data_IF_891957319513
#
_entry.id   IF_891957319513
#
_cell.length_a   1.000
_cell.length_b   1.000
_cell.length_c   1.000
_cell.angle_alpha   90.00
_cell.angle_beta   90.00
_cell.angle_gamma   90.00
#
_symmetry.space_group_name_H-M   'P 1'
#
loop_
_entity.id
_entity.type
_entity.pdbx_description
1 polymer ?
#
# COMPACT_ATOMS: atom_id res chain seq x y z
N UNK A 1 0.35 -15.52 -12.77
CA UNK A 1 1.79 -15.56 -11.74
C UNK A 1 2.57 -14.42 -11.57
N UNK A 2 2.27 -14.04 -10.38
CA UNK A 2 2.42 -13.12 -9.94
C UNK A 2 4.16 -12.73 -9.44
N UNK A 3 4.71 -12.08 -10.02
CA UNK A 3 5.76 -11.44 -10.33
C UNK A 3 6.60 -10.42 -9.63
N UNK A 4 5.41 -9.17 -9.79
CA UNK A 4 5.56 -8.15 -9.21
C UNK A 4 5.37 -7.68 -7.72
N UNK A 5 5.62 -6.59 -7.06
CA UNK A 5 5.50 -6.52 -5.64
C UNK A 5 5.71 -4.72 -5.21
N UNK A 6 4.77 -4.47 -4.75
CA UNK A 6 4.91 -2.78 -3.80
C UNK A 6 5.16 -2.96 -2.59
N UNK A 7 6.37 -2.39 -1.75
CA UNK A 7 6.47 -2.54 -0.41
C UNK A 7 6.42 -0.67 -0.34
N UNK A 8 5.39 -0.33 0.90
CA UNK A 8 5.44 1.25 1.37
C UNK A 8 5.47 1.22 2.63
N UNK A 9 6.31 1.35 3.69
CA UNK A 9 6.40 1.63 5.24
C UNK A 9 6.23 2.99 5.41
N UNK A 10 5.39 3.53 6.34
CA UNK A 10 4.52 4.40 6.53
C UNK A 10 4.77 4.05 8.30
N UNK A 11 5.31 5.31 8.50
CA UNK A 11 5.75 5.65 10.11
C UNK A 11 4.65 6.73 10.32
N UNK A 12 3.73 6.44 11.14
CA UNK A 12 2.78 7.70 11.81
C UNK A 12 3.32 8.61 12.80
N UNK A 13 2.89 9.37 12.81
CA UNK A 13 3.64 10.70 13.79
C UNK A 13 2.93 10.41 14.81
N UNK A 14 3.39 10.64 16.25
CA UNK A 14 3.02 10.23 17.46
C UNK A 14 1.55 11.24 17.56
N UNK A 15 0.50 10.40 17.93
CA UNK A 15 -0.84 10.25 17.90
C UNK A 15 -1.70 10.46 16.96
N UNK A 16 -1.22 9.94 15.76
CA UNK A 16 -1.90 10.10 14.43
C UNK A 16 -1.85 8.26 14.05
N UNK A 17 -1.60 7.13 15.25
CA UNK A 17 -1.61 5.73 14.58
C UNK A 17 -2.99 5.06 14.36
N UNK A 18 -3.74 5.49 15.11
CA UNK A 18 -5.05 4.89 14.62
C UNK A 18 -5.96 5.73 13.04
N UNK A 19 -5.41 6.86 13.20
CA UNK A 19 -5.87 7.29 11.74
C UNK A 19 -5.25 6.76 10.49
N UNK A 20 -4.05 6.00 11.02
CA UNK A 20 -3.48 5.76 9.32
C UNK A 20 -3.49 4.82 9.64
N UNK A 21 -3.53 3.70 10.68
CA UNK A 21 -5.07 2.08 10.73
C UNK A 21 -5.97 2.73 10.30
N UNK A 22 -7.05 3.58 10.28
CA UNK A 22 -8.30 3.53 10.10
C UNK A 22 -8.32 4.16 8.60
N UNK A 23 -7.34 4.67 8.21
CA UNK A 23 -6.96 5.31 6.63
C UNK A 23 -6.46 3.95 5.60
N UNK A 24 -5.62 3.40 6.10
CA UNK A 24 -5.42 1.90 5.64
C UNK A 24 -6.50 1.03 5.48
N UNK A 25 -7.62 0.78 6.40
CA UNK A 25 -8.44 0.26 6.23
C UNK A 25 -9.69 0.77 5.47
N UNK A 26 -9.85 2.01 5.14
CA UNK A 26 -10.77 2.73 4.72
C UNK A 26 -10.38 2.60 2.86
N UNK A 27 -9.40 1.97 2.47
CA UNK A 27 -8.76 2.14 1.27
C UNK A 27 -9.19 0.30 0.91
N UNK A 28 -9.25 -0.29 1.45
CA UNK A 28 -9.75 -1.45 1.12
C UNK A 28 -10.39 -1.86 -0.37
N UNK A 29 -12.17 -0.82 0.14
CA UNK A 29 -12.97 -1.02 -0.75
C UNK A 29 -12.10 -0.64 -2.49
N UNK A 30 -11.35 0.42 -2.87
CA UNK A 30 -10.48 0.99 -4.02
C UNK A 30 -9.72 0.14 -4.25
N UNK A 31 -8.84 -0.74 -3.46
CA UNK A 31 -8.28 -1.68 -3.99
C UNK A 31 -9.01 -2.82 -5.09
N UNK A 32 -10.21 -3.38 -4.25
CA UNK A 32 -11.12 -4.57 -4.46
C UNK A 32 -11.33 -4.04 -6.73
N UNK A 33 -11.31 -2.42 -6.77
CA UNK A 33 -12.11 -2.19 -7.72
C UNK A 33 -10.57 -2.31 -8.87
N UNK A 34 -9.28 -3.15 -8.64
CA UNK A 34 -8.15 -2.98 -9.29
C UNK A 34 -7.99 -4.80 -9.43
N UNK A 35 -8.20 -4.49 -11.11
CA UNK A 35 -8.16 -6.44 -11.58
C UNK A 35 -6.83 -6.30 -11.55
N UNK A 36 -6.42 -5.64 -11.50
CA UNK A 36 -4.27 -5.92 -11.94
C UNK A 36 -3.71 -5.93 -10.58
N UNK A 37 -4.62 -5.74 -9.58
CA UNK A 37 -4.10 -5.53 -8.11
C UNK A 37 -4.11 -7.32 -7.67
N UNK A 38 -3.53 -8.66 -7.70
CA UNK A 38 -3.79 -9.95 -7.27
C UNK A 38 -4.15 -9.88 -5.81
N UNK A 39 -3.17 -9.27 -5.23
CA UNK A 39 -3.27 -9.46 -3.23
C UNK A 39 -2.93 -7.84 -2.86
N UNK A 40 -3.39 -7.75 -1.73
CA UNK A 40 -3.23 -6.39 -1.12
C UNK A 40 -3.38 -6.23 0.26
N UNK A 41 -2.61 -5.86 1.21
CA UNK A 41 -2.38 -5.79 2.38
C UNK A 41 -2.18 -4.97 2.74
N UNK A 42 -2.62 -4.59 4.19
CA UNK A 42 -2.69 -3.17 4.76
C UNK A 42 -1.72 -4.03 6.25
N UNK A 43 -0.73 -3.47 6.64
CA UNK A 43 0.15 -4.00 7.18
C UNK A 43 0.34 -3.21 9.02
N UNK A 44 0.34 -3.50 10.39
CA UNK A 44 0.63 -2.79 11.38
C UNK A 44 2.24 -3.84 11.78
N UNK A 45 3.53 -3.23 10.87
CA UNK A 45 4.37 -4.02 11.84
C UNK A 45 4.69 -3.55 13.24
N UNK A 46 4.19 -2.32 13.98
CA UNK A 46 4.51 -1.82 15.55
C UNK A 46 3.49 -0.93 15.47
N UNK A 47 3.90 -0.04 16.87
CA UNK A 47 2.79 0.55 17.61
C UNK A 47 2.31 1.96 16.74
N UNK A 48 3.16 2.29 15.93
CA UNK A 48 3.25 3.20 14.83
C UNK A 48 3.79 3.39 13.51
N UNK A 49 4.10 2.30 13.14
CA UNK A 49 5.01 1.44 11.95
C UNK A 49 3.99 0.67 11.39
N UNK A 50 3.65 1.27 10.35
CA UNK A 50 2.18 0.14 9.72
C UNK A 50 3.17 0.01 7.50
N UNK A 51 3.01 -0.78 7.01
CA UNK A 51 2.90 -0.45 5.47
C UNK A 51 1.67 -1.04 4.70
N UNK A 52 2.21 -0.52 3.40
CA UNK A 52 1.58 -1.31 2.55
C UNK A 52 2.21 -2.63 1.29
N UNK A 53 1.39 -3.65 1.14
CA UNK A 53 2.15 -4.53 0.24
C UNK A 53 1.01 -4.82 -0.51
N UNK A 54 1.29 -5.17 -1.85
CA UNK A 54 0.40 -5.86 -3.08
C UNK A 54 1.38 -6.16 -4.01
N UNK A 55 0.84 -6.91 -4.63
CA UNK A 55 0.90 -8.19 -5.41
C UNK A 55 0.16 -7.99 -6.98
N UNK A 56 1.06 -8.21 -7.96
CA UNK A 56 0.87 -7.77 -9.67
C UNK A 56 1.34 -8.84 -10.50
N UNK A 57 0.63 -9.41 -11.64
CA UNK A 57 1.45 -10.69 -12.87
C UNK A 57 1.96 -9.78 -13.70
N UNK A 58 1.67 -8.64 -13.80
CA UNK A 58 3.00 -7.84 -14.61
C UNK A 58 3.02 -6.03 -14.46
N UNK A 59 3.57 -5.43 -14.94
CA UNK A 59 3.62 -3.98 -14.77
C UNK A 59 2.77 -3.15 -14.95
N UNK A 60 1.89 -3.44 -16.20
CA UNK A 60 0.52 -2.98 -16.35
C UNK A 60 0.04 -3.10 -15.45
N UNK A 61 -0.18 -3.52 -14.58
CA UNK A 61 -1.07 -4.40 -13.13
C UNK A 61 -0.63 -2.69 -12.04
N UNK A 62 0.90 -3.08 -11.76
CA UNK A 62 0.93 -2.52 -10.91
C UNK A 62 1.31 -0.98 -11.06
N UNK A 63 1.37 -0.55 -12.42
CA UNK A 63 1.73 0.78 -12.53
C UNK A 63 0.22 1.47 -12.86
N UNK A 64 -1.06 0.63 -13.05
CA UNK A 64 -2.40 0.82 -13.01
C UNK A 64 -2.74 0.95 -11.39
N UNK A 65 -1.92 0.28 -10.44
CA UNK A 65 -1.97 0.53 -9.02
C UNK A 65 -1.69 1.31 -8.46
N UNK A 66 -0.50 2.14 -9.07
CA UNK A 66 0.43 3.55 -8.69
C UNK A 66 -0.15 4.68 -9.14
N UNK A 67 -1.13 4.42 -10.52
CA UNK A 67 -2.32 5.13 -10.67
C UNK A 67 -3.46 5.21 -9.97
N UNK A 68 -3.51 4.69 -9.35
CA UNK A 68 -4.88 4.26 -8.86
C UNK A 68 -5.69 5.43 -8.08
N UNK A 69 -6.75 5.18 -7.25
CA UNK A 69 -7.66 5.45 -5.95
C UNK A 69 -6.90 5.58 -5.13
N UNK A 70 -6.20 4.25 -4.76
CA UNK A 70 -5.31 4.50 -3.81
C UNK A 70 -4.06 5.02 -3.46
N UNK A 71 -3.39 4.88 -3.97
CA UNK A 71 -2.16 5.96 -4.70
C UNK A 71 -2.32 7.06 -4.44
N UNK A 72 -3.47 7.58 -4.84
CA UNK A 72 -3.62 9.50 -5.39
C UNK A 72 -4.39 9.68 -3.48
N UNK A 73 -5.60 9.25 -2.52
CA UNK A 73 -5.53 8.83 -1.56
C UNK A 73 -4.43 9.15 -0.50
N UNK A 74 -3.26 8.39 -0.64
CA UNK A 74 -1.77 7.87 0.04
C UNK A 74 -1.57 9.74 -0.34
N UNK A 75 -1.38 9.88 -1.82
CA UNK A 75 -0.58 11.24 -1.91
C UNK A 75 -0.98 12.24 -1.55
N UNK A 76 -2.25 12.31 -1.02
CA UNK A 76 -3.78 13.71 -0.81
C UNK A 76 -3.09 13.63 0.94
N UNK A 77 -2.96 12.43 1.78
CA UNK A 77 -2.25 12.33 3.04
C UNK A 77 -0.84 13.10 2.84
N UNK A 78 0.01 12.52 2.41
CA UNK A 78 1.23 13.03 2.05
C UNK A 78 1.58 14.59 2.17
N UNK A 79 0.80 15.10 1.19
CA UNK A 79 0.90 16.59 0.63
C UNK A 79 -0.03 17.33 1.93
N UNK A 80 -1.11 16.62 2.57
CA UNK A 80 -1.46 17.72 4.28
C UNK A 80 -0.25 17.43 5.15
N UNK A 81 0.46 16.26 5.20
CA UNK A 81 1.61 16.44 6.18
C UNK A 81 0.98 15.94 7.68
N UNK A 82 0.02 15.58 7.79
CA UNK A 82 -0.37 15.75 9.38
C UNK A 82 -0.49 14.39 9.91
N UNK A 83 -0.11 13.25 8.93
CA UNK A 83 -0.27 11.45 9.39
C UNK A 83 0.75 11.25 9.12
N UNK A 84 1.78 11.54 8.80
CA UNK A 84 2.92 10.85 8.58
C UNK A 84 4.64 11.52 9.00
N UNK A 85 5.02 10.47 9.90
CA UNK A 85 6.80 11.25 10.17
C UNK A 85 7.48 11.51 9.23
N UNK A 86 7.09 10.91 8.30
CA UNK A 86 8.55 10.70 7.29
C UNK A 86 7.87 10.83 5.95
N UNK A 87 8.25 11.19 4.69
CA UNK A 87 7.11 10.60 3.44
C UNK A 87 7.71 9.42 3.45
N UNK A 88 6.77 8.57 2.64
CA UNK A 88 6.40 7.20 2.41
C UNK A 88 7.37 6.90 1.39
N UNK A 89 8.23 6.20 1.33
CA UNK A 89 9.14 5.73 -0.12
C UNK A 89 8.14 4.21 -0.50
N UNK A 90 8.49 4.43 -1.65
CA UNK A 90 7.68 3.35 -2.42
C UNK A 90 9.00 2.34 -3.32
N UNK A 91 8.90 1.03 -2.79
CA UNK A 91 9.84 -0.14 -3.14
C UNK A 91 9.09 -0.87 -4.41
N UNK A 92 10.02 -1.33 -5.49
CA UNK A 92 9.29 -1.55 -6.74
C UNK A 92 9.83 -3.28 -6.61
N UNK A 93 9.15 -3.79 -5.86
CA UNK A 93 9.90 -5.39 -5.86
C UNK A 93 10.12 -6.55 -6.92
N UNK A 94 11.02 -7.50 -7.23
CA UNK A 94 10.34 -8.42 -7.95
C UNK A 94 10.23 -9.88 -6.92
N UNK A 95 8.67 -10.72 -7.60
CA UNK A 95 8.80 -12.10 -6.82
C UNK A 95 9.64 -12.88 -7.28
N UNK A 96 10.82 -13.70 -6.90
CA UNK A 96 11.25 -14.94 -7.05
C UNK A 96 10.68 -16.26 -7.06
N UNK A 97 9.52 -16.06 -6.23
CA UNK A 97 8.88 -17.54 -5.87
C UNK A 97 7.24 -17.03 -5.24
N UNK A 98 6.31 -17.53 -5.08
CA UNK A 98 5.31 -17.40 -4.34
C UNK A 98 4.61 -18.54 -4.63
N UNK A 99 3.55 -18.76 -3.28
CA UNK A 99 2.25 -19.46 -3.24
C UNK A 99 1.09 -19.27 -2.81
N UNK A 100 -0.11 -18.85 -3.49
CA UNK A 100 -0.65 -18.30 -3.65
C UNK A 100 -2.09 -19.15 -3.16
N UNK A 101 -3.27 -18.84 -2.24
CA UNK A 101 -3.99 -19.70 -1.95
C UNK A 101 -5.32 -19.85 -3.63
N UNK A 102 -5.42 -21.65 -3.61
CA UNK A 102 -5.97 -21.91 -4.75
C UNK A 102 -7.59 -21.42 -5.51
#
# INVERSE_FOLDING_TARGET
>A
MTKFALYVPLEAKPGKEKEVADFLRSALPLVNDEPGTISWYAIQEGPSSFAIFDTFDDEAGRDAHLNGKVAAALMEKIKAGDMFDKKPEIHKLGIIANKSAK
#
